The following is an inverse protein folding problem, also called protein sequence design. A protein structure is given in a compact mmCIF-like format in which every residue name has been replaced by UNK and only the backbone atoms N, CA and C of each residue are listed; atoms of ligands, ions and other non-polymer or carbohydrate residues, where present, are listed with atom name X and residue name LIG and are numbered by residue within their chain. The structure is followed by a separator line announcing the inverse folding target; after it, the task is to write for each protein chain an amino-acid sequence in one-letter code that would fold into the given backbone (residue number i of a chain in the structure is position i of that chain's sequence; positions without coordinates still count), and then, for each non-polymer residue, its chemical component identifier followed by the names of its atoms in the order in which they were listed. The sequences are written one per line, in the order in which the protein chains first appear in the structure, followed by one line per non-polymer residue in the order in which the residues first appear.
data_IF_821201178618
#
_entry.id   IF_821201178618
#
_cell.length_a   1.000
_cell.length_b   1.000
_cell.length_c   1.000
_cell.angle_alpha   90.00
_cell.angle_beta   90.00
_cell.angle_gamma   90.00
#
_symmetry.space_group_name_H-M   'P 1'
#
loop_
_entity.id
_entity.type
_entity.pdbx_description
1 polymer ?
#
# COMPACT_ATOMS: atom_id res chain seq x y z
N UNK A 1 2.94 -11.96 -4.69
CA UNK A 1 1.57 -10.67 -4.86
C UNK A 1 2.24 -9.43 -6.04
N UNK A 2 3.53 -9.92 -6.06
CA UNK A 2 4.58 -8.07 -6.76
C UNK A 2 3.85 -8.45 -8.11
N UNK A 3 4.09 -9.36 -9.02
CA UNK A 3 3.71 -9.52 -10.31
C UNK A 3 2.62 -9.47 -10.21
N UNK A 4 1.62 -10.69 -9.70
CA UNK A 4 0.13 -10.84 -9.70
C UNK A 4 -0.39 -9.41 -9.43
N UNK A 5 -0.05 -8.46 -8.41
CA UNK A 5 -0.56 -6.93 -8.93
C UNK A 5 -1.06 -6.09 -9.92
N UNK A 6 0.25 -6.72 -11.43
CA UNK A 6 -0.22 -6.20 -12.64
C UNK A 6 -1.51 -6.51 -13.24
N UNK A 7 -1.50 -7.55 -13.03
CA UNK A 7 -2.73 -8.18 -13.81
C UNK A 7 -3.97 -7.86 -14.39
N UNK A 8 -4.16 -7.01 -13.06
CA UNK A 8 -5.60 -6.18 -13.67
C UNK A 8 -5.48 -4.87 -14.72
N UNK A 9 -4.43 -4.53 -14.98
CA UNK A 9 -3.78 -3.22 -15.35
C UNK A 9 -3.31 -4.14 -16.57
N UNK A 10 -2.85 -5.10 -17.05
CA UNK A 10 -2.70 -5.82 -18.27
C UNK A 10 -4.11 -6.43 -18.97
N UNK A 11 -4.91 -6.89 -18.13
CA UNK A 11 -6.31 -7.26 -18.72
C UNK A 11 -7.25 -5.89 -19.10
N UNK A 12 -6.85 -4.82 -18.62
CA UNK A 12 -7.68 -3.81 -19.08
C UNK A 12 -6.85 -3.32 -19.83
N UNK A 13 -5.62 -3.13 -20.37
CA UNK A 13 -4.49 -2.27 -21.47
C UNK A 13 -3.78 -2.97 -22.39
N UNK A 14 -3.51 -4.25 -22.01
CA UNK A 14 -2.88 -5.24 -22.47
C UNK A 14 -1.35 -4.92 -22.50
N UNK A 15 -0.31 -5.95 -23.26
CA UNK A 15 1.16 -5.84 -23.05
C UNK A 15 1.46 -6.09 -24.93
N UNK A 16 2.46 -4.69 -24.84
CA UNK A 16 2.61 -4.88 -26.80
C UNK A 16 3.81 -5.66 -26.35
N UNK A 17 4.64 -6.17 -25.31
CA UNK A 17 5.42 -6.83 -25.60
C UNK A 17 7.01 -6.51 -25.65
N UNK A 18 7.07 -4.66 -25.40
CA UNK A 18 8.11 -3.73 -25.69
C UNK A 18 8.30 -3.37 -24.49
N UNK A 19 9.31 -2.83 -23.77
CA UNK A 19 9.92 -1.98 -22.59
C UNK A 19 9.06 -0.27 -23.30
N UNK A 20 7.88 -0.12 -23.51
CA UNK A 20 7.17 1.21 -24.07
C UNK A 20 6.44 1.16 -22.80
N UNK A 21 5.12 1.66 -22.87
CA UNK A 21 4.51 2.81 -22.04
C UNK A 21 3.89 2.48 -20.65
N UNK A 22 4.41 0.74 -20.56
CA UNK A 22 4.03 -0.09 -19.35
C UNK A 22 2.67 0.30 -18.75
N UNK A 23 1.58 0.14 -19.36
CA UNK A 23 0.26 0.63 -18.63
C UNK A 23 -0.07 -0.01 -17.43
N UNK A 24 0.01 -1.49 -17.47
CA UNK A 24 -0.60 -1.97 -16.35
C UNK A 24 0.65 -1.95 -15.30
N UNK A 25 1.59 -1.25 -15.39
CA UNK A 25 2.82 -0.42 -14.30
C UNK A 25 1.91 1.02 -13.28
N UNK A 26 1.27 1.45 -14.24
CA UNK A 26 1.01 2.74 -14.56
C UNK A 26 -0.32 3.21 -12.99
N UNK A 27 -1.16 1.59 -13.79
CA UNK A 27 -2.38 1.50 -13.23
C UNK A 27 -2.08 0.35 -11.60
N UNK A 28 -1.31 -0.47 -11.56
CA UNK A 28 -0.94 -1.11 -10.37
C UNK A 28 0.13 0.42 -9.19
N UNK A 29 0.41 1.13 -9.94
CA UNK A 29 0.90 2.47 -8.86
C UNK A 29 -0.16 2.96 -8.45
N UNK A 30 -0.83 3.79 -9.56
CA UNK A 30 -2.15 4.49 -9.10
C UNK A 30 -2.65 4.18 -7.99
N UNK A 31 -3.40 2.94 -8.64
CA UNK A 31 -4.14 2.34 -7.69
C UNK A 31 -3.94 1.89 -5.98
N UNK A 32 -2.47 1.70 -5.94
CA UNK A 32 -1.98 1.28 -4.17
C UNK A 32 -1.93 2.26 -4.40
N UNK A 33 -1.35 3.71 -4.63
CA UNK A 33 -1.28 4.65 -4.19
C UNK A 33 -2.18 5.36 -3.26
N UNK A 34 -3.60 5.44 -3.98
CA UNK A 34 -4.96 5.38 -3.60
C UNK A 34 -5.47 5.18 -2.16
N UNK A 35 -4.98 3.69 -2.37
CA UNK A 35 -5.35 2.60 -1.67
C UNK A 35 -4.24 2.82 0.06
N UNK A 36 -3.51 3.61 -0.40
CA UNK A 36 -2.76 3.81 0.88
C UNK A 36 -3.42 5.47 1.80
N UNK A 37 -3.39 6.20 0.32
CA UNK A 37 -4.25 7.53 1.08
C UNK A 37 -5.68 7.44 1.59
N UNK A 38 -6.36 6.54 1.04
CA UNK A 38 -7.89 5.62 1.63
C UNK A 38 -7.73 5.51 3.53
N UNK A 39 -6.56 4.16 2.75
CA UNK A 39 -6.00 3.37 4.29
C UNK A 39 -5.55 4.67 5.58
N UNK A 40 -5.09 5.46 4.96
CA UNK A 40 -4.52 6.37 6.04
C UNK A 40 -5.71 7.52 6.51
N UNK A 41 -6.80 7.82 5.86
CA UNK A 41 -7.60 8.74 6.17
C UNK A 41 -8.85 8.07 7.49
N UNK A 42 -8.54 6.41 6.90
CA UNK A 42 -9.30 5.80 7.59
C UNK A 42 -9.04 5.22 9.07
N UNK A 43 -7.55 5.28 9.21
CA UNK A 43 -6.36 5.15 10.15
C UNK A 43 -6.68 6.65 11.10
N UNK A 44 -6.10 7.39 10.38
CA UNK A 44 -6.98 8.55 10.44
C UNK A 44 -8.08 9.43 11.21
N UNK A 45 -9.32 8.90 10.97
CA UNK A 45 -9.99 8.79 11.51
C UNK A 45 -10.81 7.62 13.34
N UNK A 46 -10.23 6.87 12.79
CA UNK A 46 -10.49 5.46 14.09
C UNK A 46 -9.34 5.94 15.16
N UNK A 47 -8.13 6.78 14.93
CA UNK A 47 -7.27 7.25 16.07
C UNK A 47 -7.22 8.40 16.41
N UNK A 48 -7.64 9.24 15.45
CA UNK A 48 -7.65 10.79 15.80
C UNK A 48 -8.30 11.16 14.96
N UNK A 49 -9.44 11.05 14.55
CA UNK A 49 -10.81 11.81 14.32
C UNK A 49 -10.46 12.58 12.80
N UNK A 50 -11.07 13.72 12.53
CA UNK A 50 -11.24 14.15 11.27
C UNK A 50 -10.15 14.73 11.49
N UNK A 51 -9.29 15.93 11.96
CA UNK A 51 -7.61 16.37 11.93
C UNK A 51 -7.03 15.62 11.37
N UNK A 52 -6.69 14.42 12.24
CA UNK A 52 -5.69 13.17 11.87
C UNK A 52 -6.33 12.39 9.94
N UNK A 53 -7.52 12.20 9.67
CA UNK A 53 -7.91 12.35 8.83
C UNK A 53 -7.74 12.55 7.77
N UNK A 54 -7.51 13.94 7.97
CA UNK A 54 -7.14 14.99 6.68
C UNK A 54 -5.49 15.02 6.68
N UNK A 55 -5.08 15.11 7.83
CA UNK A 55 -3.27 15.25 8.00
C UNK A 55 -2.29 14.10 6.97
N UNK A 56 -2.36 12.86 7.52
CA UNK A 56 -2.47 11.52 6.89
C UNK A 56 -2.01 11.75 5.73
N UNK A 57 -3.22 11.45 4.97
CA UNK A 57 -3.12 11.33 3.87
C UNK A 57 -2.36 12.45 3.19
N UNK A 58 -2.64 13.94 3.02
CA UNK A 58 -2.05 15.17 2.89
C UNK A 58 -0.26 14.64 2.95
N UNK A 59 0.23 14.21 4.43
CA UNK A 59 1.38 13.85 4.42
C UNK A 59 1.65 13.03 3.54
N UNK A 60 1.37 11.55 3.26
CA UNK A 60 1.29 10.84 2.50
C UNK A 60 1.45 11.52 0.86
N UNK A 61 0.79 12.49 0.24
CA UNK A 61 0.74 13.18 -0.86
C UNK A 61 2.36 13.83 -0.57
N UNK A 62 2.50 14.80 0.39
CA UNK A 62 3.42 15.99 0.60
C UNK A 62 5.06 15.13 0.03
N UNK A 63 4.53 13.92 0.82
CA UNK A 63 6.26 12.91 1.01
C UNK A 63 6.95 12.99 -0.28
N UNK A 64 8.18 13.57 -0.08
CA UNK A 64 8.86 13.42 -1.53
C UNK A 64 9.21 11.13 -1.81
N UNK A 65 9.68 11.01 -1.07
CA UNK A 65 9.71 9.75 -1.14
C UNK A 65 8.28 8.66 -1.91
N UNK A 66 7.11 8.76 -1.58
CA UNK A 66 5.89 8.05 -1.69
C UNK A 66 5.44 8.99 -3.35
N UNK A 67 5.93 10.58 -3.49
CA UNK A 67 5.92 11.06 -4.72
C UNK A 67 6.88 10.55 -5.76
N UNK A 68 7.96 9.89 -5.16
CA UNK A 68 9.22 9.39 -6.23
C UNK A 68 8.98 7.78 -6.46
N UNK A 69 8.19 7.08 -5.10
CA UNK A 69 7.71 5.40 -5.44
C UNK A 69 6.71 6.02 -6.88
N UNK A 70 5.35 7.03 -6.33
CA UNK A 70 4.57 6.92 -7.58
C UNK A 70 4.59 7.63 -8.97
N UNK A 71 5.83 8.23 -8.90
CA UNK A 71 6.21 9.02 -10.50
C UNK A 71 7.06 8.08 -11.14
N UNK A 72 7.60 7.20 -10.22
CA UNK A 72 8.71 6.28 -11.10
C UNK A 72 7.90 4.89 -11.49
N UNK A 73 6.48 5.00 -10.83
CA UNK A 73 5.61 3.56 -11.63
C UNK A 73 6.11 2.18 -10.85
N UNK A 74 6.96 2.20 -9.29
CA UNK A 74 7.05 1.55 -8.78
C UNK A 74 6.37 0.92 -7.59
N UNK A 75 6.21 -0.34 -7.48
CA UNK A 75 5.54 -1.36 -6.44
C UNK A 75 5.55 -1.12 -5.36
N UNK A 76 6.62 0.13 -4.80
CA UNK A 76 6.94 0.20 -3.15
C UNK A 76 5.57 0.84 -2.65
N UNK A 77 4.47 0.89 -2.94
CA UNK A 77 3.11 1.25 -2.50
C UNK A 77 2.43 0.19 -1.88
N UNK A 78 2.70 -1.04 -2.61
CA UNK A 78 1.84 -2.33 -2.17
C UNK A 78 2.03 -2.84 -0.82
N UNK A 79 3.46 -3.17 -0.49
CA UNK A 79 3.57 -3.58 0.94
C UNK A 79 3.20 -2.56 1.80
N UNK A 80 3.81 -1.08 1.31
CA UNK A 80 3.04 -0.08 1.98
C UNK A 80 1.31 -0.02 2.37
N UNK A 81 0.59 -0.08 1.26
CA UNK A 81 -0.60 -0.37 1.14
C UNK A 81 -1.00 -1.30 2.78
N UNK A 82 -0.51 -2.96 1.83
CA UNK A 82 -0.64 -3.84 2.80
C UNK A 82 -0.44 -3.50 4.78
N UNK A 83 0.69 -2.79 4.99
CA UNK A 83 0.78 -2.52 6.12
C UNK A 83 -0.41 -1.66 6.96
N UNK A 84 -0.87 -0.62 5.98
CA UNK A 84 -1.59 0.15 6.58
C UNK A 84 -2.95 -0.47 6.93
N UNK A 85 -3.76 -0.88 6.20
CA UNK A 85 -4.53 -2.01 6.39
C UNK A 85 -4.85 -2.88 7.64
N UNK A 86 -3.64 -3.21 7.20
CA UNK A 86 -2.87 -3.67 8.58
C UNK A 86 -3.33 -3.63 10.09
N UNK A 87 -2.46 -2.41 9.68
CA UNK A 87 -2.99 -1.28 10.78
C UNK A 87 -4.38 -0.93 11.33
N UNK A 88 -5.17 -0.25 10.20
CA UNK A 88 -5.97 -0.14 10.99
C UNK A 88 -7.06 -0.87 11.07
N UNK A 89 -6.57 -2.89 10.45
CA UNK A 89 -7.31 -3.59 11.09
C UNK A 89 -6.88 -4.01 12.27
N UNK A 90 -5.71 -3.55 13.02
CA UNK A 90 -5.23 -3.98 13.68
C UNK A 90 -6.01 -4.94 15.47
N UNK A 91 -7.26 -3.95 16.06
CA UNK A 91 -7.57 -5.00 16.47
C UNK A 91 -8.26 -6.80 16.22
N UNK A 92 -8.21 -7.23 14.85
CA UNK A 92 -8.30 -8.11 14.39
C UNK A 92 -6.72 -8.93 14.26
N UNK A 93 -6.18 -10.10 14.95
CA UNK A 93 -5.36 -10.74 15.51
C UNK A 93 -5.28 -11.42 13.79
N UNK A 94 -5.88 -12.00 13.03
CA UNK A 94 -5.97 -12.59 11.96
C UNK A 94 -5.64 -11.39 10.74
N UNK A 95 -6.49 -10.80 10.75
CA UNK A 95 -6.41 -9.47 9.67
C UNK A 95 -5.08 -8.97 10.00
N UNK A 96 -4.14 -8.60 10.75
CA UNK A 96 -3.08 -7.73 11.02
C UNK A 96 -2.49 -9.17 10.79
N UNK A 97 -2.47 -10.22 11.07
CA UNK A 97 -1.31 -11.53 10.73
C UNK A 97 -1.49 -11.51 9.48
N UNK A 98 -2.56 -11.55 8.24
CA UNK A 98 -2.49 -11.69 7.19
C UNK A 98 -1.49 -10.56 6.29
N UNK A 99 -2.47 -9.46 6.34
CA UNK A 99 -1.79 -7.97 5.92
C UNK A 99 -0.14 -7.89 6.14
N UNK A 100 -0.14 -8.52 7.22
CA UNK A 100 1.96 -8.45 7.45
C UNK A 100 2.70 -9.51 6.46
N UNK A 101 1.95 -10.82 6.71
CA UNK A 101 2.39 -11.49 5.62
C UNK A 101 2.00 -11.51 4.58
N UNK A 102 1.11 -11.04 3.63
CA UNK A 102 0.94 -10.27 2.32
C UNK A 102 2.08 -9.35 2.08
N UNK A 103 2.25 -8.13 2.72
CA UNK A 103 3.24 -7.12 2.81
C UNK A 103 4.64 -7.93 2.34
N UNK A 104 5.41 -8.49 3.70
CA UNK A 104 6.48 -9.47 3.50
C UNK A 104 6.93 -10.14 2.61
N UNK A 105 5.81 -10.86 1.66
CA UNK A 105 5.61 -11.78 0.69
C UNK A 105 5.70 -10.64 -0.49
N UNK A 106 5.42 -9.74 -0.55
CA UNK A 106 6.21 -8.38 -1.43
C UNK A 106 7.17 -8.28 -1.09
N UNK A 107 7.56 -7.59 -0.20
CA UNK A 107 8.94 -7.53 0.03
C UNK A 107 9.40 -7.90 1.45
N UNK A 108 10.38 -8.39 1.53
CA UNK A 108 10.74 -8.90 3.07
C UNK A 108 11.20 -8.02 3.86
N UNK A 109 11.38 -6.89 3.99
CA UNK A 109 11.48 -5.89 5.01
C UNK A 109 10.51 -5.20 5.51
N UNK A 110 9.51 -5.53 5.09
CA UNK A 110 8.73 -4.99 6.40
C UNK A 110 7.92 -6.58 7.24
N UNK A 111 8.33 -7.38 7.27
CA UNK A 111 8.90 -8.15 8.04
C UNK A 111 9.26 -8.05 9.72
N UNK A 112 9.67 -6.64 9.66
CA UNK A 112 10.38 -6.34 11.01
C UNK A 112 8.64 -5.64 11.71
N UNK A 113 7.76 -5.44 10.98
CA UNK A 113 6.81 -5.27 11.76
C UNK A 113 6.09 -6.49 12.69
N UNK A 114 6.48 -7.63 12.62
CA UNK A 114 5.75 -8.56 13.05
C UNK A 114 5.47 -9.01 14.31
N UNK A 115 7.15 -8.62 15.03
CA UNK A 115 6.71 -8.64 16.91
C UNK A 115 6.01 -8.07 17.07
N UNK A 116 6.20 -6.15 17.03
CA UNK A 116 5.53 -5.47 16.92
C UNK A 116 3.86 -5.61 16.98
N UNK A 117 3.51 -6.17 16.16
CA UNK A 117 2.27 -6.43 15.80
C UNK A 117 1.75 -7.83 16.44
N UNK A 118 2.46 -8.78 17.28
CA UNK A 118 2.41 -9.64 17.88
C UNK A 118 1.84 -9.54 19.16
N UNK A 119 2.51 -8.67 19.66
CA UNK A 119 2.63 -8.23 21.19
C UNK A 119 1.03 -6.91 21.41
N UNK A 120 0.71 -6.97 20.07
CA UNK A 120 -0.74 -6.11 20.14
C UNK A 120 -1.68 -7.03 21.13
N UNK A 121 -2.21 -6.26 21.87
CA UNK A 121 -3.29 -6.80 22.89
C UNK A 121 -4.58 -6.65 22.57
#
# INVERSE_FOLDING_TARGET
MSYESYLPGYWIRGWSGKWDDLPAAHFTSIAFDLACLVGLALVGLRFGGAPLAGALPFAWAAYPFTQYVSSSNTNDTIPAAFLIWGFWLVTSAWARGIFAALSSWTKFATLVVAPMWLTYP
#
